data_IF_971614646859
#
_entry.id   IF_971614646859
#
_cell.length_a   1.000
_cell.length_b   1.000
_cell.length_c   1.000
_cell.angle_alpha   90.00
_cell.angle_beta   90.00
_cell.angle_gamma   90.00
#
_symmetry.space_group_name_H-M   'P 1'
#
loop_
_entity.id
_entity.type
_entity.pdbx_description
1 polymer ?
#
# COMPACT_ATOMS: atom_id res chain seq x y z
N UNK A 1 46.52 11.52 -52.97
CA UNK A 1 45.32 12.37 -52.68
C UNK A 1 45.35 10.78 -51.46
N UNK A 2 45.45 11.28 -50.04
CA UNK A 2 44.94 10.72 -49.00
C UNK A 2 43.82 11.29 -48.18
N UNK A 3 43.06 9.93 -47.92
CA UNK A 3 41.51 10.68 -47.54
C UNK A 3 41.56 10.20 -45.87
N UNK A 4 41.37 11.07 -45.05
CA UNK A 4 41.89 11.34 -43.78
C UNK A 4 40.17 10.84 -43.17
N UNK A 5 39.62 9.69 -43.09
CA UNK A 5 38.15 9.84 -42.31
C UNK A 5 38.53 10.26 -40.78
N UNK A 6 37.93 11.07 -40.07
CA UNK A 6 37.80 11.22 -38.86
C UNK A 6 36.51 10.97 -38.47
N UNK A 7 37.32 10.10 -37.63
CA UNK A 7 35.75 9.28 -36.65
C UNK A 7 35.19 10.46 -35.56
N UNK A 8 33.95 10.66 -35.69
CA UNK A 8 33.44 11.01 -34.26
C UNK A 8 32.63 10.39 -33.68
N UNK A 9 32.94 10.82 -32.58
CA UNK A 9 32.66 9.68 -30.93
C UNK A 9 31.58 10.01 -31.15
N UNK A 10 30.13 9.12 -29.96
CA UNK A 10 29.43 9.70 -29.88
C UNK A 10 29.38 10.70 -28.63
N UNK A 11 28.70 11.58 -28.04
CA UNK A 11 28.57 12.13 -26.41
C UNK A 11 28.18 11.34 -25.56
N UNK A 12 28.84 11.21 -24.97
CA UNK A 12 27.74 10.33 -23.80
C UNK A 12 26.63 11.69 -22.62
N UNK A 13 25.23 10.82 -22.93
CA UNK A 13 24.27 11.97 -22.47
C UNK A 13 24.61 11.77 -21.01
N UNK A 14 24.71 12.50 -20.58
CA UNK A 14 24.78 12.73 -18.72
C UNK A 14 23.36 12.75 -18.09
N UNK A 15 23.30 11.61 -17.57
CA UNK A 15 21.65 11.57 -16.71
C UNK A 15 21.49 12.14 -16.11
N UNK A 16 21.00 13.68 -16.29
CA UNK A 16 20.49 14.44 -15.24
C UNK A 16 19.34 13.89 -14.55
N UNK A 17 19.64 13.63 -13.36
CA UNK A 17 18.61 13.30 -12.32
C UNK A 17 17.78 14.44 -12.37
N UNK A 18 16.62 15.04 -12.78
CA UNK A 18 16.24 16.52 -12.40
C UNK A 18 15.60 15.80 -11.19
N UNK A 19 15.65 16.62 -10.06
CA UNK A 19 14.66 16.87 -8.74
C UNK A 19 13.19 17.33 -9.10
N UNK A 20 12.18 16.52 -9.47
CA UNK A 20 10.91 17.02 -10.09
C UNK A 20 10.17 16.99 -8.22
N UNK A 21 10.13 18.38 -7.79
CA UNK A 21 9.48 18.85 -6.91
C UNK A 21 8.26 18.34 -7.04
N UNK A 22 7.42 17.06 -6.31
CA UNK A 22 6.11 17.23 -5.99
C UNK A 22 5.08 18.60 -5.39
N UNK A 23 4.83 19.97 -5.84
CA UNK A 23 4.17 20.97 -5.99
C UNK A 23 3.14 20.38 -5.41
N UNK A 24 1.65 19.97 -5.98
CA UNK A 24 0.51 19.91 -5.70
C UNK A 24 0.35 18.36 -5.33
N UNK A 25 1.64 17.70 -4.66
CA UNK A 25 1.14 15.96 -4.50
C UNK A 25 0.63 15.40 -5.33
N UNK A 26 0.32 15.75 -6.86
CA UNK A 26 0.27 14.78 -7.87
C UNK A 26 1.60 14.27 -8.64
N UNK A 27 1.00 13.23 -9.62
CA UNK A 27 2.00 12.53 -10.26
C UNK A 27 1.95 12.58 -11.97
N UNK A 28 2.44 12.26 -12.46
CA UNK A 28 2.39 11.80 -13.95
C UNK A 28 2.52 10.28 -13.67
N UNK A 29 1.93 9.36 -14.51
CA UNK A 29 1.65 7.94 -14.89
C UNK A 29 3.53 7.62 -15.20
N UNK A 30 4.37 8.71 -16.01
CA UNK A 30 5.95 7.93 -15.72
C UNK A 30 6.38 8.43 -15.03
N UNK A 31 6.50 9.47 -14.33
CA UNK A 31 7.29 9.26 -12.74
C UNK A 31 6.21 8.22 -12.01
N UNK A 32 4.93 7.86 -11.41
CA UNK A 32 4.58 6.60 -10.79
C UNK A 32 5.74 5.42 -11.24
N UNK A 33 5.58 5.35 -13.00
CA UNK A 33 6.43 4.39 -13.34
C UNK A 33 7.99 4.01 -13.06
N UNK A 34 8.58 5.42 -13.08
CA UNK A 34 9.72 5.68 -12.71
C UNK A 34 10.29 4.99 -11.19
N UNK A 35 9.38 5.80 -10.34
CA UNK A 35 8.86 5.34 -8.66
C UNK A 35 9.18 4.12 -8.63
N UNK A 36 7.93 3.12 -9.39
CA UNK A 36 7.99 2.15 -8.79
C UNK A 36 8.79 0.88 -9.58
N UNK A 37 9.34 1.04 -10.68
CA UNK A 37 11.19 0.62 -11.23
C UNK A 37 12.13 0.28 -9.91
N UNK A 38 12.08 2.10 -9.46
CA UNK A 38 13.19 2.14 -8.50
C UNK A 38 13.20 1.78 -6.86
N UNK A 39 11.25 1.64 -7.06
CA UNK A 39 10.90 0.75 -5.69
C UNK A 39 11.41 -0.57 -5.61
N UNK A 40 11.03 -1.47 -6.94
CA UNK A 40 11.05 -2.64 -6.64
C UNK A 40 13.00 -2.90 -6.99
N UNK A 41 13.51 -2.13 -7.42
CA UNK A 41 15.16 -2.16 -7.36
C UNK A 41 15.28 -2.42 -5.60
N UNK A 42 14.67 -1.42 -4.90
CA UNK A 42 14.73 -1.59 -3.40
C UNK A 42 14.28 -2.87 -2.81
N UNK A 43 13.58 -3.32 -3.35
CA UNK A 43 12.74 -4.53 -2.81
C UNK A 43 13.23 -5.65 -2.78
N UNK A 44 14.42 -5.54 -4.40
CA UNK A 44 15.41 -6.54 -4.38
C UNK A 44 16.53 -6.57 -3.41
N UNK A 45 16.90 -5.68 -3.55
CA UNK A 45 18.12 -4.96 -2.55
C UNK A 45 17.91 -5.69 -1.57
N UNK A 46 16.83 -5.80 -0.49
CA UNK A 46 15.84 -6.04 0.72
C UNK A 46 15.68 -6.98 0.88
N UNK A 47 15.59 -7.92 -0.09
CA UNK A 47 14.75 -9.28 -0.64
C UNK A 47 13.48 -9.36 0.18
N UNK A 48 12.91 -8.07 -0.24
CA UNK A 48 11.54 -7.86 0.14
C UNK A 48 10.54 -8.68 -1.11
N UNK A 49 9.76 -9.33 -1.50
CA UNK A 49 8.45 -9.81 -1.97
C UNK A 49 7.76 -9.01 -3.49
N UNK A 50 8.11 -7.69 -3.48
CA UNK A 50 7.34 -7.06 -4.21
C UNK A 50 7.47 -7.03 -5.75
N UNK A 51 6.49 -7.25 -6.99
CA UNK A 51 6.99 -7.47 -8.17
C UNK A 51 5.94 -6.81 -8.71
N UNK A 52 6.66 -6.53 -10.28
CA UNK A 52 5.81 -5.82 -11.19
C UNK A 52 5.07 -6.26 -11.96
N UNK A 53 3.61 -6.04 -12.22
CA UNK A 53 2.84 -6.70 -12.73
C UNK A 53 2.43 -6.00 -14.38
N UNK A 54 2.77 -6.63 -15.46
CA UNK A 54 2.69 -6.39 -16.65
C UNK A 54 1.05 -6.52 -17.38
N UNK A 55 0.22 -5.55 -17.74
CA UNK A 55 -1.25 -5.74 -17.79
C UNK A 55 -1.46 -5.77 -19.22
N UNK A 56 -1.94 -6.37 -20.13
CA UNK A 56 -2.51 -6.12 -21.68
C UNK A 56 -2.88 -4.83 -21.87
N UNK A 57 -3.83 -4.82 -20.59
CA UNK A 57 -5.06 -3.39 -21.49
C UNK A 57 -4.45 -2.45 -20.37
N UNK A 58 -3.61 -2.74 -19.41
CA UNK A 58 -3.57 -1.75 -17.76
C UNK A 58 -2.10 -1.31 -18.49
N UNK A 59 -1.38 0.08 -17.61
CA UNK A 59 0.10 -0.09 -17.16
C UNK A 59 0.31 -0.63 -16.42
N UNK A 60 1.78 -1.06 -15.64
CA UNK A 60 2.11 -1.93 -15.04
C UNK A 60 1.79 -1.37 -13.69
N UNK A 61 1.63 -2.35 -12.81
CA UNK A 61 1.27 -2.07 -11.13
C UNK A 61 2.38 -2.89 -10.55
N UNK A 62 2.47 -2.48 -9.23
CA UNK A 62 3.25 -3.22 -8.36
C UNK A 62 2.35 -4.44 -7.36
N UNK A 63 2.72 -5.16 -6.70
CA UNK A 63 1.79 -6.52 -6.26
C UNK A 63 3.23 -6.91 -5.07
N UNK A 64 1.98 -7.34 -3.90
CA UNK A 64 2.73 -7.87 -3.09
C UNK A 64 2.29 -8.96 -2.16
N UNK A 65 2.71 -10.31 -2.21
CA UNK A 65 2.05 -11.20 -1.45
C UNK A 65 2.13 -11.78 -0.25
N UNK A 66 1.65 -11.94 0.62
CA UNK A 66 2.32 -12.04 1.91
C UNK A 66 1.02 -12.81 2.97
N UNK A 67 2.03 -13.77 3.61
CA UNK A 67 0.81 -14.85 4.65
C UNK A 67 1.43 -14.11 6.27
N UNK A 68 0.46 -13.62 6.93
CA UNK A 68 0.62 -12.82 8.25
C UNK A 68 -0.28 -13.48 9.17
N UNK A 69 -0.07 -13.48 10.21
CA UNK A 69 -0.40 -13.63 11.31
C UNK A 69 -1.37 -13.02 12.57
N UNK A 70 -2.47 -12.97 12.48
CA UNK A 70 -3.18 -11.72 13.29
C UNK A 70 -4.18 -12.10 14.26
N UNK A 71 -4.35 -11.07 15.02
CA UNK A 71 -4.52 -11.82 16.67
C UNK A 71 -5.98 -10.72 16.65
N UNK A 72 -7.12 -11.16 16.86
CA UNK A 72 -8.46 -10.72 16.98
C UNK A 72 -8.96 -10.71 18.26
N UNK A 73 -9.75 -9.24 18.58
CA UNK A 73 -10.56 -9.61 19.90
C UNK A 73 -11.96 -10.17 19.04
N UNK A 74 -12.46 -10.97 19.53
CA UNK A 74 -13.72 -11.62 18.97
C UNK A 74 -14.63 -10.98 20.50
N UNK A 75 -15.71 -10.05 20.54
CA UNK A 75 -16.92 -10.13 21.16
C UNK A 75 -17.83 -10.53 20.57
N UNK A 76 -18.29 -11.54 21.34
CA UNK A 76 -19.69 -12.40 20.52
C UNK A 76 -20.71 -11.35 19.93
N UNK A 77 -20.47 -10.78 19.04
CA UNK A 77 -21.65 -10.79 17.98
C UNK A 77 -21.35 -11.08 16.75
N UNK A 78 -21.34 -12.34 16.70
CA UNK A 78 -21.66 -13.73 15.66
C UNK A 78 -22.69 -13.92 15.63
N UNK A 79 -23.74 -12.91 15.84
CA UNK A 79 -25.44 -13.49 14.94
C UNK A 79 -25.20 -13.39 13.72
N UNK A 80 -25.36 -13.80 12.92
CA UNK A 80 -25.55 -14.34 11.60
C UNK A 80 -27.11 -13.85 11.15
N UNK A 81 -26.71 -12.50 10.62
CA UNK A 81 -27.41 -11.12 10.57
C UNK A 81 -28.30 -11.47 9.50
N UNK A 82 -29.07 -13.00 9.42
CA UNK A 82 -29.85 -13.47 8.25
C UNK A 82 -31.31 -14.10 8.75
N UNK A 83 -31.56 -13.78 9.87
CA UNK A 83 -32.54 -14.50 10.49
C UNK A 83 -32.77 -13.51 11.98
N UNK A 84 -33.27 -12.08 11.87
CA UNK A 84 -34.97 -11.51 11.40
C UNK A 84 -35.44 -10.13 11.89
N UNK A 85 -36.27 -10.34 11.58
CA UNK A 85 -37.40 -9.49 11.73
C UNK A 85 -38.01 -9.63 12.80
N UNK A 86 -37.10 -9.38 14.48
CA UNK A 86 -37.56 -9.34 15.86
C UNK A 86 -38.60 -8.54 16.43
N UNK A 87 -39.67 -9.14 16.93
CA UNK A 87 -40.04 -8.75 17.80
C UNK A 87 -39.42 -8.64 19.22
N UNK A 88 -39.09 -7.30 19.63
CA UNK A 88 -38.34 -7.35 21.10
C UNK A 88 -38.81 -7.68 22.29
N UNK A 89 -38.03 -9.05 22.50
CA UNK A 89 -38.39 -9.33 23.66
C UNK A 89 -37.40 -9.26 25.25
N UNK A 90 -38.00 -8.61 25.74
CA UNK A 90 -36.96 -7.64 26.66
C UNK A 90 -36.37 -9.11 27.93
N UNK A 91 -35.15 -9.63 27.51
CA UNK A 91 -34.39 -10.53 28.64
C UNK A 91 -33.62 -9.44 29.36
N UNK A 92 -34.34 -9.88 30.92
CA UNK A 92 -33.23 -9.61 32.05
C UNK A 92 -31.52 -9.82 32.41
N UNK A 93 -30.95 -8.45 31.86
CA UNK A 93 -30.06 -8.60 31.70
C UNK A 93 -29.39 -9.44 33.20
N UNK A 94 -28.42 -10.37 33.30
CA UNK A 94 -27.49 -10.84 34.61
C UNK A 94 -26.36 -10.19 34.26
N UNK A 95 -25.93 -9.62 35.45
CA UNK A 95 -24.97 -8.65 36.03
C UNK A 95 -23.73 -9.31 36.07
N UNK A 96 -23.95 -10.97 35.88
CA UNK A 96 -23.25 -12.10 36.52
C UNK A 96 -22.17 -12.65 34.67
N UNK A 97 -22.53 -12.31 33.85
CA UNK A 97 -21.91 -12.64 32.70
C UNK A 97 -20.75 -11.69 32.49
N UNK A 98 -19.82 -12.11 32.96
CA UNK A 98 -18.49 -11.67 32.62
C UNK A 98 -18.07 -11.68 30.46
N UNK A 99 -18.28 -11.03 29.86
CA UNK A 99 -17.75 -11.03 28.67
C UNK A 99 -16.76 -11.36 28.36
N UNK A 100 -16.19 -12.55 28.26
CA UNK A 100 -14.91 -13.26 28.23
C UNK A 100 -14.62 -12.70 26.27
N UNK A 101 -13.90 -12.17 26.04
CA UNK A 101 -13.07 -11.25 24.91
C UNK A 101 -12.52 -12.48 24.48
N UNK A 102 -12.53 -13.20 23.37
CA UNK A 102 -11.68 -14.27 22.97
C UNK A 102 -10.61 -13.92 22.00
N UNK A 103 -9.30 -14.18 22.45
CA UNK A 103 -8.62 -13.87 21.69
C UNK A 103 -7.87 -15.39 20.91
N UNK A 104 -8.83 -14.56 19.38
CA UNK A 104 -8.03 -15.73 18.11
C UNK A 104 -6.91 -15.35 17.81
N UNK A 105 -6.67 -15.96 17.18
CA UNK A 105 -5.13 -15.73 16.76
C UNK A 105 -5.22 -16.77 15.27
N UNK A 106 -5.34 -15.88 14.07
CA UNK A 106 -5.50 -16.90 12.41
C UNK A 106 -4.95 -16.63 11.85
N UNK A 107 -4.14 -17.07 10.47
CA UNK A 107 -3.51 -16.79 9.66
C UNK A 107 -3.95 -16.19 7.89
N UNK A 108 -3.76 -15.48 8.16
CA UNK A 108 -4.14 -14.85 6.66
C UNK A 108 -3.52 -14.58 5.39
N UNK A 109 -3.84 -14.35 4.02
CA UNK A 109 -2.72 -14.28 2.97
C UNK A 109 -3.41 -13.17 2.38
N UNK A 110 -2.60 -11.62 2.94
CA UNK A 110 -2.77 -10.79 1.86
C UNK A 110 -1.94 -10.67 0.74
N UNK A 111 -3.05 -9.78 -0.12
CA UNK A 111 -2.79 -9.56 -1.58
C UNK A 111 -2.78 -8.13 -2.16
N UNK A 112 -1.67 -7.37 -1.85
CA UNK A 112 -1.58 -5.80 -2.11
C UNK A 112 -1.28 -5.73 -4.03
N UNK A 113 -1.93 -4.23 -3.78
CA UNK A 113 -1.29 -4.00 -5.45
C UNK A 113 -1.15 -2.22 -5.02
N UNK A 114 -0.05 -1.70 -5.83
CA UNK A 114 0.00 -0.29 -5.54
C UNK A 114 -0.46 0.40 -7.03
N UNK A 115 -1.69 0.99 -7.73
CA UNK A 115 -1.97 1.46 -8.92
C UNK A 115 -1.92 2.53 -9.42
N UNK A 116 -1.41 3.43 -10.36
CA UNK A 116 -1.37 4.72 -10.78
C UNK A 116 -3.33 4.72 -10.70
N UNK A 117 -3.77 5.63 -10.30
CA UNK A 117 -5.09 6.23 -10.76
C UNK A 117 -4.86 7.84 -11.99
N UNK A 118 -5.47 7.27 -13.06
CA UNK A 118 -5.28 8.26 -13.68
C UNK A 118 -6.39 9.69 -13.48
N UNK A 119 -7.26 9.58 -13.30
CA UNK A 119 -8.51 10.44 -12.15
C UNK A 119 -7.65 11.57 -11.39
N UNK A 120 -7.23 11.02 -10.30
CA UNK A 120 -6.40 11.47 -9.35
C UNK A 120 -5.37 11.53 -9.45
N UNK A 121 -3.99 11.28 -10.36
CA UNK A 121 -3.23 11.21 -10.75
C UNK A 121 -1.93 11.08 -9.24
N UNK A 122 -2.41 10.15 -9.03
CA UNK A 122 -1.74 9.37 -7.17
C UNK A 122 -1.97 8.10 -7.17
N UNK A 123 -0.65 7.40 -6.47
CA UNK A 123 -0.84 6.09 -6.32
C UNK A 123 -2.53 5.31 -5.79
N UNK A 124 -2.77 4.60 -5.66
CA UNK A 124 -4.13 4.03 -5.17
C UNK A 124 -3.81 2.29 -4.39
N UNK A 125 -3.56 2.01 -3.21
CA UNK A 125 -3.19 0.99 -2.75
C UNK A 125 -4.79 -0.22 -2.94
N UNK A 126 -4.69 -0.83 -3.68
CA UNK A 126 -5.96 -1.63 -3.20
C UNK A 126 -5.45 -3.32 -3.00
N UNK A 127 -6.35 -3.91 -2.08
CA UNK A 127 -5.59 -5.38 -1.48
C UNK A 127 -7.48 -6.33 -1.61
N UNK A 128 -6.33 -7.48 -0.91
CA UNK A 128 -7.49 -8.64 -1.03
C UNK A 128 -6.47 -9.49 0.29
N UNK A 129 -7.64 -10.21 1.02
CA UNK A 129 -7.41 -10.52 2.37
C UNK A 129 -8.13 -12.46 2.13
N UNK A 130 -7.48 -13.15 2.35
CA UNK A 130 -7.87 -14.19 2.56
C UNK A 130 -7.73 -14.89 3.80
N UNK A 131 -8.97 -15.88 4.39
CA UNK A 131 -9.09 -16.76 5.37
C UNK A 131 -8.00 -17.99 5.50
N UNK A 132 -8.11 -18.76 6.62
CA UNK A 132 -7.17 -19.93 6.07
C UNK A 132 -8.47 -20.99 5.55
N UNK A 133 -9.49 -20.77 5.38
CA UNK A 133 -10.43 -21.17 4.60
C UNK A 133 -10.46 -20.87 2.94
N UNK A 134 -9.45 -19.83 2.93
CA UNK A 134 -9.76 -19.31 1.39
C UNK A 134 -10.35 -18.68 1.25
N UNK A 135 -11.45 -17.90 1.70
CA UNK A 135 -12.83 -17.54 1.94
C UNK A 135 -12.00 -15.55 2.05
N UNK A 136 -12.70 -14.99 1.21
CA UNK A 136 -12.56 -13.42 1.15
C UNK A 136 -12.78 -12.65 2.25
N UNK A 137 -12.01 -12.29 3.15
CA UNK A 137 -12.12 -11.50 4.23
C UNK A 137 -13.62 -10.07 3.75
N UNK A 138 -14.32 -9.93 3.81
CA UNK A 138 -15.39 -8.94 3.68
C UNK A 138 -14.89 -7.51 4.65
N UNK A 139 -15.29 -6.41 3.82
CA UNK A 139 -15.36 -4.75 4.32
C UNK A 139 -15.91 -4.81 5.46
N UNK A 140 -16.20 -5.16 6.29
CA UNK A 140 -16.78 -5.00 7.68
C UNK A 140 -15.81 -5.54 8.72
N UNK A 141 -15.17 -6.81 8.37
CA UNK A 141 -14.31 -7.57 8.61
C UNK A 141 -12.96 -6.88 8.70
N UNK A 142 -12.42 -6.69 7.55
CA UNK A 142 -11.48 -5.54 7.43
C UNK A 142 -11.68 -4.10 8.89
N UNK A 143 -12.69 -3.85 8.50
CA UNK A 143 -13.04 -2.05 9.30
C UNK A 143 -12.38 -2.87 10.95
N UNK A 144 -12.90 -3.85 11.78
CA UNK A 144 -12.57 -4.67 13.14
C UNK A 144 -11.64 -5.19 13.01
N UNK A 145 -10.81 -5.66 12.16
CA UNK A 145 -9.52 -6.65 12.41
C UNK A 145 -8.57 -6.05 11.82
N UNK A 146 -8.15 -4.98 11.58
CA UNK A 146 -6.69 -4.34 10.88
C UNK A 146 -6.37 -3.33 12.00
N UNK A 147 -5.41 -4.00 12.65
CA UNK A 147 -5.08 -3.77 13.50
C UNK A 147 -5.61 -2.89 14.78
N UNK A 148 -5.02 -2.52 16.32
CA UNK A 148 -5.11 -1.57 17.33
C UNK A 148 -4.94 -0.85 16.69
N UNK A 149 -5.15 -0.18 15.77
CA UNK A 149 -5.50 1.61 15.24
C UNK A 149 -5.97 2.00 16.71
N UNK A 150 -4.89 2.85 17.30
CA UNK A 150 -5.43 3.93 18.13
C UNK A 150 -6.78 5.26 17.57
N UNK A 151 -7.55 5.40 17.96
CA UNK A 151 -8.67 6.53 18.42
C UNK A 151 -8.57 7.04 16.48
N UNK A 152 -7.93 8.21 16.66
CA UNK A 152 -8.08 8.96 15.05
C UNK A 152 -7.60 8.07 14.24
N UNK A 153 -6.73 7.52 13.85
CA UNK A 153 -6.26 7.03 13.12
C UNK A 153 -6.98 5.36 12.09
N UNK A 154 -7.80 4.81 13.12
CA UNK A 154 -9.12 3.95 13.32
C UNK A 154 -10.06 4.86 12.00
N UNK A 155 -10.26 6.15 12.59
CA UNK A 155 -11.09 6.72 12.24
C UNK A 155 -11.19 7.06 10.69
N UNK A 156 -9.55 7.72 10.31
CA UNK A 156 -9.34 7.83 9.29
C UNK A 156 -9.57 6.61 7.92
N UNK A 157 -9.08 5.85 8.80
CA UNK A 157 -9.02 4.55 7.88
C UNK A 157 -10.70 4.56 7.24
N UNK A 158 -11.41 4.00 8.64
CA UNK A 158 -12.95 4.35 7.84
C UNK A 158 -13.54 5.21 6.76
N UNK A 159 -12.60 6.25 7.20
CA UNK A 159 -13.22 7.01 5.86
C UNK A 159 -12.18 6.82 4.80
N UNK A 160 -11.39 6.30 4.69
CA UNK A 160 -10.93 5.97 3.35
C UNK A 160 -10.74 4.58 2.86
N UNK A 161 -11.08 3.34 3.42
CA UNK A 161 -11.68 2.15 3.21
C UNK A 161 -12.92 2.16 2.50
N UNK A 162 -12.42 1.74 1.39
CA UNK A 162 -13.83 1.12 0.99
C UNK A 162 -13.68 0.29 -0.36
N UNK A 163 -14.44 -0.78 -0.62
CA UNK A 163 -14.69 -1.69 -2.13
C UNK A 163 -14.78 -0.91 -3.26
N UNK A 164 -13.49 -1.13 -4.38
CA UNK A 164 -13.34 -0.81 -5.38
C UNK A 164 -13.36 -1.67 -6.23
N UNK A 165 -13.28 -1.63 -7.73
CA UNK A 165 -12.91 -2.38 -8.98
C UNK A 165 -12.08 -1.79 -9.31
N UNK A 166 -10.81 -3.06 -9.05
CA UNK A 166 -9.46 -2.87 -9.67
C UNK A 166 -9.42 -2.89 -11.07
N UNK A 167 -8.56 -1.64 -11.56
CA UNK A 167 -8.56 -0.83 -12.89
C UNK A 167 -8.22 -2.18 -13.65
N UNK A 168 -6.78 -2.33 -13.50
CA UNK A 168 -6.80 -3.70 -14.79
C UNK A 168 -7.04 -5.07 -14.28
N UNK A 169 -8.16 -5.52 -13.66
CA UNK A 169 -8.77 -6.95 -13.60
C UNK A 169 -9.78 -6.81 -13.30
N UNK A 170 -10.45 -5.80 -13.29
CA UNK A 170 -12.27 -5.69 -13.63
C UNK A 170 -12.64 -6.61 -12.32
N UNK A 171 -12.26 -6.75 -11.07
CA UNK A 171 -12.25 -7.69 -10.22
C UNK A 171 -12.96 -6.98 -8.98
N UNK A 172 -13.67 -7.34 -7.88
CA UNK A 172 -14.06 -5.98 -6.63
C UNK A 172 -12.72 -6.43 -5.70
N UNK A 173 -12.05 -5.36 -5.23
CA UNK A 173 -10.64 -5.47 -4.39
C UNK A 173 -11.81 -3.96 -3.30
N UNK A 174 -10.72 -4.45 -1.93
CA UNK A 174 -11.23 -3.46 -0.62
C UNK A 174 -9.78 -1.94 -1.33
N UNK A 175 -10.03 -0.99 -0.93
CA UNK A 175 -8.80 0.09 -1.51
C UNK A 175 -8.92 0.87 -0.27
N UNK A 176 -8.13 1.37 -0.40
CA UNK A 176 -7.70 3.18 0.08
C UNK A 176 -8.30 4.48 -1.20
N UNK A 177 -9.55 4.74 -0.50
CA UNK A 177 -9.99 5.72 -1.91
C UNK A 177 -8.94 7.37 -2.21
N UNK A 178 -8.70 7.60 -3.43
CA UNK A 178 -7.27 8.53 -3.49
C UNK A 178 -7.89 9.71 -3.24
N UNK A 179 -8.50 10.22 -2.72
CA UNK A 179 -9.02 11.53 -2.67
C UNK A 179 -8.42 12.62 -2.45
N UNK A 180 -7.77 11.87 -0.50
CA UNK A 180 -6.93 12.82 0.42
C UNK A 180 -5.48 12.28 -0.19
N UNK A 181 -5.29 11.02 -0.71
CA UNK A 181 -3.64 11.23 -1.58
C UNK A 181 -2.64 12.34 -1.64
N UNK A 182 -2.97 13.28 -3.10
CA UNK A 182 -2.63 13.92 -3.56
C UNK A 182 -2.26 15.27 -2.13
N UNK A 183 -3.07 15.56 -1.47
CA UNK A 183 -2.83 16.24 -0.01
C UNK A 183 -2.12 16.06 1.13
N UNK A 184 -2.16 14.41 1.32
CA UNK A 184 -1.09 13.61 2.10
C UNK A 184 0.41 13.67 1.38
N UNK A 185 0.86 13.82 -0.10
CA UNK A 185 2.27 13.38 -0.71
C UNK A 185 2.39 14.90 -0.87
N UNK A 186 1.57 15.91 -1.06
CA UNK A 186 2.32 17.59 -0.88
C UNK A 186 2.79 17.96 0.08
N UNK A 187 2.78 17.15 1.42
CA UNK A 187 3.29 17.24 2.60
C UNK A 187 4.87 16.40 2.70
N UNK A 188 4.75 16.10 1.93
CA UNK A 188 6.22 15.10 1.78
C UNK A 188 6.96 16.38 0.35
N UNK A 189 7.54 17.14 0.44
CA UNK A 189 7.86 17.31 -0.74
C UNK A 189 9.52 16.99 -1.07
N UNK A 190 10.05 16.25 0.24
CA UNK A 190 11.70 15.34 0.01
C UNK A 190 11.49 14.35 -0.43
N UNK A 191 10.25 13.97 -0.90
CA UNK A 191 10.09 12.60 -1.04
C UNK A 191 11.07 11.83 -1.59
N UNK A 192 12.19 11.40 -1.78
CA UNK A 192 13.16 10.37 -2.34
C UNK A 192 12.57 9.43 -3.65
N UNK A 193 11.19 9.03 -3.13
CA UNK A 193 10.45 7.85 -3.60
C UNK A 193 9.11 7.95 -3.35
N UNK A 194 8.22 8.38 -3.99
CA UNK A 194 6.75 8.36 -3.68
C UNK A 194 5.94 7.20 -3.11
N UNK A 195 6.36 5.87 -3.74
CA UNK A 195 5.99 4.66 -3.36
C UNK A 195 6.70 4.86 -2.20
N UNK A 196 7.72 5.04 -1.76
CA UNK A 196 8.08 4.43 -0.66
C UNK A 196 7.41 5.17 0.47
N UNK A 197 7.25 6.44 0.31
CA UNK A 197 6.26 7.90 1.57
C UNK A 197 4.99 7.31 1.34
N UNK A 198 4.54 6.57 0.11
CA UNK A 198 3.20 6.52 -0.25
C UNK A 198 2.95 5.25 1.16
N UNK A 199 3.38 4.20 0.88
CA UNK A 199 3.02 3.01 1.87
C UNK A 199 3.59 3.09 2.89
N UNK A 200 4.60 3.70 3.36
CA UNK A 200 4.96 4.34 4.73
C UNK A 200 3.67 4.91 5.19
N UNK A 201 3.15 5.42 4.81
CA UNK A 201 2.27 6.47 5.63
C UNK A 201 0.50 5.53 5.42
N UNK A 202 0.73 4.78 4.20
CA UNK A 202 -0.75 4.29 4.27
C UNK A 202 -1.19 2.79 4.63
N UNK A 203 0.27 2.09 4.15
CA UNK A 203 0.66 0.77 4.69
C UNK A 203 -0.24 0.14 5.76
N UNK A 204 0.59 1.27 7.03
CA UNK A 204 -0.03 0.66 8.42
C UNK A 204 -1.33 -0.09 8.70
N UNK A 205 -2.36 1.13 8.12
CA UNK A 205 -3.98 0.93 8.46
C UNK A 205 -4.44 -0.15 7.20
N UNK A 206 -3.42 -1.08 6.82
CA UNK A 206 -4.08 -2.24 6.22
C UNK A 206 -2.96 -3.05 6.53
N UNK A 207 -2.56 -3.69 7.71
CA UNK A 207 -2.21 -4.48 7.85
C UNK A 207 -0.28 -4.55 7.06
N UNK A 208 -0.29 -3.66 6.27
CA UNK A 208 1.12 -3.47 5.08
C UNK A 208 2.16 -2.80 6.01
N UNK A 209 3.07 -3.64 6.66
CA UNK A 209 4.22 -2.99 7.06
C UNK A 209 5.55 -3.06 5.89
N UNK A 210 6.03 -1.55 5.68
CA UNK A 210 7.41 -1.27 4.95
C UNK A 210 8.19 -1.73 5.81
N UNK A 211 9.74 -2.19 5.37
CA UNK A 211 11.08 -2.39 6.17
C UNK A 211 11.53 -1.08 5.95
N UNK A 212 11.88 -0.43 7.36
CA UNK A 212 12.30 0.96 7.20
C UNK A 212 13.59 1.59 6.45
N UNK A 213 14.08 0.35 5.86
CA UNK A 213 15.59 0.30 4.96
C UNK A 213 15.02 1.48 3.84
N UNK A 214 14.28 1.00 3.33
CA UNK A 214 13.62 1.55 1.99
C UNK A 214 13.17 3.39 2.02
N UNK A 215 13.69 3.73 3.21
CA UNK A 215 13.88 4.78 3.68
C UNK A 215 15.37 5.43 3.82
N UNK A 216 16.15 4.79 3.67
CA UNK A 216 17.54 5.23 3.89
C UNK A 216 18.43 5.49 2.62
N UNK A 217 17.82 5.85 1.43
CA UNK A 217 18.20 6.07 0.43
C UNK A 217 19.14 7.51 -0.14
N UNK A 218 18.98 7.90 1.12
CA UNK A 218 19.87 9.05 0.87
C UNK A 218 21.63 9.54 0.99
N UNK A 219 21.85 8.80 2.07
CA UNK A 219 22.55 8.81 3.28
C UNK A 219 24.56 8.49 2.75
N UNK A 220 24.37 7.63 1.29
CA UNK A 220 25.60 7.06 0.97
C UNK A 220 26.65 8.18 -0.23
N UNK A 221 26.74 9.37 -0.03
CA UNK A 221 27.64 9.87 -0.69
C UNK A 221 28.23 10.99 0.20
N UNK A 222 29.29 10.59 1.06
CA UNK A 222 30.44 11.42 1.54
C UNK A 222 31.32 10.19 2.82
N UNK A 223 31.91 9.59 2.31
CA UNK A 223 33.13 9.40 2.70
C UNK A 223 34.34 8.65 2.17
N UNK A 224 34.76 8.76 1.50
CA UNK A 224 35.53 8.05 0.66
C UNK A 224 36.41 8.41 -0.40
N UNK A 225 37.35 10.13 -0.17
CA UNK A 225 37.73 11.03 -0.87
C UNK A 225 38.66 11.72 0.08
N UNK A 226 39.27 11.33 1.27
CA UNK A 226 40.13 12.87 1.85
C UNK A 226 41.60 12.07 2.48
N UNK A 227 42.65 11.49 2.27
CA UNK A 227 43.55 11.09 2.75
C UNK A 227 44.58 9.85 2.03
N UNK A 228 45.09 10.38 0.80
CA UNK A 228 46.84 10.50 0.89
C UNK A 228 47.31 11.52 -0.26
#
# INVERSE_FOLDING_TARGET
YQNKTTAVKPALAQNKQTKTTMTDGTLTQATFTTAAKQFLELSQKYQDSWELVQSPSWPSYLRKSVQQQLTRLTGTTDVDDDLAEFEEVELDEDPSAAQVDTITTDVYRFEYHVVYSISYQVPVLYFNVFKSDGTLLRLEEAWSGFTELAGESREQLRQTLTQMEHPALFKPFLGLHPCQTANVLRTLPDSQNVIVSFLSIYGPYVNLELDPRYGLTGDQKNESGENE
#
